data_IF_070250211156
#
_entry.id   IF_070250211156
#
_cell.length_a   1.000
_cell.length_b   1.000
_cell.length_c   1.000
_cell.angle_alpha   90.00
_cell.angle_beta   90.00
_cell.angle_gamma   90.00
#
_symmetry.space_group_name_H-M   'P 1'
#
loop_
_entity.id
_entity.type
_entity.pdbx_description
1 polymer ?
#
# COMPACT_ATOMS: atom_id res chain seq x y z
N UNK A 1 -18.96 -20.41 -16.33
CA UNK A 1 -18.26 -19.56 -16.09
C UNK A 1 -18.04 -19.30 -14.30
N UNK A 2 -16.84 -20.13 -13.95
CA UNK A 2 -16.16 -20.00 -12.49
C UNK A 2 -15.99 -18.64 -12.42
N UNK A 3 -16.66 -17.16 -11.53
CA UNK A 3 -15.93 -16.67 -10.69
C UNK A 3 -15.02 -16.71 -9.76
N UNK A 4 -13.93 -17.14 -10.32
CA UNK A 4 -12.89 -16.78 -9.52
C UNK A 4 -12.67 -15.71 -8.55
N UNK A 5 -13.73 -16.17 -7.24
CA UNK A 5 -13.75 -15.01 -6.38
C UNK A 5 -12.18 -15.08 -5.81
N UNK A 6 -11.13 -14.19 -6.27
CA UNK A 6 -10.27 -13.75 -5.75
C UNK A 6 -10.26 -13.20 -3.98
N UNK A 7 -10.66 -13.55 -3.03
CA UNK A 7 -10.50 -13.10 -2.11
C UNK A 7 -9.34 -12.67 -1.27
N UNK A 8 -9.50 -11.03 -1.82
CA UNK A 8 -8.80 -9.63 -0.92
C UNK A 8 -9.16 -9.37 0.25
N UNK A 9 -10.04 -10.43 1.12
CA UNK A 9 -11.03 -9.66 2.16
C UNK A 9 -10.93 -11.00 3.58
N UNK A 10 -10.66 -10.56 4.37
CA UNK A 10 -11.05 -11.25 5.80
C UNK A 10 -12.17 -12.06 5.72
N UNK A 11 -12.57 -13.00 5.66
CA UNK A 11 -14.14 -13.51 5.96
C UNK A 11 -14.14 -14.30 7.50
N UNK A 12 -14.72 -14.01 8.03
CA UNK A 12 -14.89 -14.49 9.44
C UNK A 12 -16.31 -15.10 9.05
N UNK A 13 -17.05 -16.35 10.53
CA UNK A 13 -18.42 -16.85 10.59
C UNK A 13 -19.03 -16.76 11.64
N UNK A 14 -20.08 -16.63 11.56
CA UNK A 14 -20.88 -16.41 12.55
C UNK A 14 -21.37 -17.83 13.87
N UNK A 15 -20.85 -17.55 14.81
CA UNK A 15 -20.64 -19.16 15.84
C UNK A 15 -22.13 -19.30 16.30
N UNK A 16 -22.78 -18.07 16.96
CA UNK A 16 -23.90 -18.21 17.46
C UNK A 16 -25.19 -16.51 16.83
N UNK A 17 -26.06 -16.64 17.09
CA UNK A 17 -27.25 -15.74 16.41
C UNK A 17 -26.51 -14.20 17.27
N UNK A 18 -26.57 -13.44 16.69
CA UNK A 18 -25.73 -12.23 17.09
C UNK A 18 -26.46 -10.90 16.03
N UNK A 19 -26.61 -9.93 16.92
CA UNK A 19 -27.44 -8.44 16.11
C UNK A 19 -25.77 -7.43 16.20
N UNK A 20 -25.44 -6.72 15.26
CA UNK A 20 -24.97 -5.73 15.27
C UNK A 20 -25.43 -4.53 15.76
N UNK A 21 -24.13 -3.14 15.84
CA UNK A 21 -24.60 -2.55 16.40
C UNK A 21 -26.29 -1.66 15.93
N UNK A 22 -25.97 -1.69 14.30
CA UNK A 22 -27.09 -1.31 13.25
C UNK A 22 -28.39 -1.94 13.18
N UNK A 23 -28.39 -2.79 14.44
CA UNK A 23 -29.55 -3.62 14.58
C UNK A 23 -29.85 -4.81 13.14
N UNK A 24 -28.76 -4.99 12.78
CA UNK A 24 -28.54 -6.10 11.35
C UNK A 24 -28.32 -7.26 12.43
N UNK A 25 -29.28 -8.57 11.73
CA UNK A 25 -29.28 -9.66 12.50
C UNK A 25 -28.74 -10.70 11.68
N UNK A 26 -27.24 -11.24 12.63
CA UNK A 26 -26.51 -12.41 11.56
C UNK A 26 -27.28 -13.58 12.42
N UNK A 27 -27.50 -14.32 11.31
CA UNK A 27 -27.88 -15.85 12.00
C UNK A 27 -26.28 -16.57 12.35
N UNK A 28 -26.14 -18.05 13.07
CA UNK A 28 -25.35 -18.77 13.32
C UNK A 28 -24.99 -19.43 11.41
N UNK A 29 -23.95 -19.67 11.52
CA UNK A 29 -23.24 -19.92 10.33
C UNK A 29 -23.05 -18.69 8.35
N UNK A 30 -23.70 -17.63 9.22
CA UNK A 30 -23.66 -16.18 8.21
C UNK A 30 -22.06 -16.15 8.00
N UNK A 31 -21.24 -15.92 6.69
CA UNK A 31 -20.55 -15.44 6.65
C UNK A 31 -19.89 -14.11 6.34
N UNK A 32 -19.11 -13.30 7.25
CA UNK A 32 -19.29 -11.87 7.40
C UNK A 32 -17.88 -11.44 6.54
N UNK A 33 -17.62 -10.67 5.30
CA UNK A 33 -16.65 -10.63 4.55
C UNK A 33 -16.19 -9.22 4.62
N UNK A 34 -15.45 -8.48 5.30
CA UNK A 34 -14.94 -7.21 5.20
C UNK A 34 -14.04 -6.87 3.97
N UNK A 35 -14.57 -6.32 2.77
CA UNK A 35 -13.97 -5.85 1.72
C UNK A 35 -12.39 -4.63 2.02
N UNK A 36 -11.37 -5.08 2.52
CA UNK A 36 -10.31 -4.34 2.68
C UNK A 36 -9.84 -3.09 1.73
N UNK A 37 -9.99 -3.92 0.23
CA UNK A 37 -9.66 -3.08 -0.84
C UNK A 37 -10.88 -1.62 -0.83
N UNK A 38 -11.83 -2.03 -1.03
CA UNK A 38 -12.87 -1.07 -0.91
C UNK A 38 -13.09 -0.18 -0.17
N UNK A 39 -12.72 -0.58 1.48
CA UNK A 39 -13.13 0.15 2.87
C UNK A 39 -12.14 0.87 2.97
N UNK A 40 -10.77 0.96 2.08
CA UNK A 40 -9.51 1.57 2.10
C UNK A 40 -9.71 2.97 1.04
N UNK A 41 -11.21 2.94 0.35
CA UNK A 41 -11.28 3.75 -1.05
C UNK A 41 -13.30 4.32 -0.84
N UNK A 42 -13.71 4.37 0.64
CA UNK A 42 -15.13 4.52 0.24
C UNK A 42 -14.45 6.13 1.50
N UNK A 43 -15.55 7.19 0.93
CA UNK A 43 -15.92 8.15 1.29
C UNK A 43 -16.16 8.36 2.37
N UNK A 44 -16.89 7.60 2.92
CA UNK A 44 -17.60 7.93 4.09
C UNK A 44 -16.75 7.24 5.12
N UNK A 45 -15.65 6.96 5.23
CA UNK A 45 -14.54 6.03 6.05
C UNK A 45 -13.27 7.03 6.08
N UNK A 46 -13.03 7.81 4.49
CA UNK A 46 -11.77 8.45 4.67
C UNK A 46 -11.99 9.94 3.98
N UNK A 47 -13.46 10.21 3.86
CA UNK A 47 -13.14 11.74 3.07
C UNK A 47 -13.19 11.73 1.34
N UNK A 48 -13.65 12.53 1.13
CA UNK A 48 -13.74 12.79 -0.22
C UNK A 48 -12.18 12.34 -1.26
N UNK A 49 -11.02 13.06 -0.12
CA UNK A 49 -9.56 12.26 -0.66
C UNK A 49 -9.58 11.24 -0.60
N UNK A 50 -10.58 10.03 -0.30
CA UNK A 50 -9.90 8.93 -0.09
C UNK A 50 -9.36 8.30 -1.27
N UNK A 51 -9.18 8.57 -2.12
CA UNK A 51 -8.26 8.09 -3.46
C UNK A 51 -7.01 8.84 -3.49
N UNK A 52 -6.86 9.99 -3.02
CA UNK A 52 -5.61 10.92 -3.12
C UNK A 52 -4.30 10.18 -2.29
N UNK A 53 -3.35 9.95 -3.10
CA UNK A 53 -2.51 9.72 -2.32
C UNK A 53 -1.60 10.72 -1.14
N UNK A 54 -1.93 10.90 0.08
CA UNK A 54 -2.18 11.82 1.45
C UNK A 54 -1.37 11.60 2.79
N UNK A 55 -0.28 11.20 2.47
CA UNK A 55 0.66 10.79 3.50
C UNK A 55 0.75 12.02 4.68
N UNK A 56 0.14 13.12 4.19
CA UNK A 56 -0.20 13.99 5.87
C UNK A 56 -0.92 13.66 6.25
N UNK A 57 -2.16 13.30 5.91
CA UNK A 57 -2.74 12.70 6.61
C UNK A 57 -2.89 11.58 7.95
N UNK A 58 -1.52 11.10 8.13
CA UNK A 58 -1.11 10.46 9.15
C UNK A 58 -0.30 11.40 10.33
N UNK A 59 0.10 12.69 10.02
CA UNK A 59 0.63 13.50 10.81
C UNK A 59 -0.50 14.35 11.06
N UNK A 60 -0.15 14.80 12.62
CA UNK A 60 -0.86 15.98 13.22
C UNK A 60 0.43 16.98 14.12
N UNK A 61 0.97 18.16 13.87
CA UNK A 61 1.57 19.00 14.54
C UNK A 61 3.15 18.08 14.57
N UNK A 62 3.07 17.38 12.75
CA UNK A 62 4.27 16.58 12.79
C UNK A 62 4.32 15.51 13.24
N UNK A 63 3.60 14.90 14.38
CA UNK A 63 3.98 13.46 14.83
C UNK A 63 3.07 12.38 14.09
N UNK A 64 3.49 11.44 14.40
CA UNK A 64 2.47 10.49 13.46
C UNK A 64 1.90 10.00 14.28
N UNK A 65 0.18 9.71 14.27
CA UNK A 65 -0.94 9.38 14.84
C UNK A 65 -1.56 8.49 13.77
N UNK A 66 -1.73 7.43 13.85
CA UNK A 66 -2.11 6.02 13.03
C UNK A 66 -3.45 6.30 13.57
N UNK A 67 -4.26 5.56 12.23
CA UNK A 67 -6.02 5.21 12.98
C UNK A 67 -5.95 4.21 13.68
N UNK A 68 -7.00 3.82 14.10
CA UNK A 68 -8.10 2.70 14.79
C UNK A 68 -7.75 1.60 13.37
N UNK A 69 -7.32 0.26 13.90
CA UNK A 69 -7.04 -0.93 13.52
C UNK A 69 -8.22 -1.73 12.37
N UNK A 70 -9.35 -0.85 13.28
CA UNK A 70 -10.77 -1.21 12.13
C UNK A 70 -11.22 -0.18 11.16
N UNK A 71 -10.32 1.12 10.80
CA UNK A 71 -10.52 2.22 10.00
C UNK A 71 -9.89 1.53 8.87
N UNK A 72 -7.86 1.26 9.32
CA UNK A 72 -7.16 0.73 8.63
C UNK A 72 -7.35 -0.44 8.55
N UNK A 73 -7.48 -1.53 7.92
CA UNK A 73 -7.67 -2.77 8.30
C UNK A 73 -6.48 -3.36 7.39
N UNK A 74 -5.72 -2.85 6.95
CA UNK A 74 -4.21 -3.40 6.41
C UNK A 74 -3.57 -4.39 6.87
N UNK A 75 -3.66 -4.61 8.26
CA UNK A 75 -3.20 -5.65 8.87
C UNK A 75 -3.81 -6.55 10.10
N UNK A 76 -5.44 -6.25 9.43
CA UNK A 76 -6.46 -6.66 10.39
C UNK A 76 -6.47 -6.16 11.98
N UNK A 77 -7.43 -6.30 12.71
CA UNK A 77 -7.62 -5.89 14.47
C UNK A 77 -8.16 -6.39 14.91
N UNK A 78 -7.85 -6.88 16.20
CA UNK A 78 -8.04 -7.82 17.54
C UNK A 78 -7.46 -8.80 17.78
N UNK A 79 -8.41 -9.56 18.42
CA UNK A 79 -7.01 -10.58 18.61
C UNK A 79 -6.39 -11.51 17.24
N UNK A 80 -7.31 -11.67 16.22
CA UNK A 80 -6.18 -12.16 15.12
C UNK A 80 -5.42 -10.86 14.33
N UNK A 81 -5.10 -10.03 14.70
CA UNK A 81 -3.96 -8.82 14.39
C UNK A 81 -3.06 -9.33 13.83
N UNK A 82 -2.38 -9.05 12.24
CA UNK A 82 -1.03 -10.08 12.10
C UNK A 82 -0.15 -10.04 13.05
N UNK A 83 0.59 -10.75 13.53
CA UNK A 83 1.56 -10.84 14.03
C UNK A 83 3.28 -10.20 13.40
N UNK A 84 3.16 -9.99 12.14
CA UNK A 84 3.72 -9.58 11.30
C UNK A 84 3.95 -8.46 11.08
N UNK A 85 3.10 -7.40 11.77
CA UNK A 85 2.54 -5.91 11.36
C UNK A 85 4.19 -5.06 11.83
N UNK A 86 4.45 -5.54 12.68
CA UNK A 86 5.86 -4.41 12.87
C UNK A 86 6.68 -4.95 12.27
N UNK A 87 6.98 -6.19 11.51
CA UNK A 87 8.53 -6.46 10.84
C UNK A 87 7.92 -6.11 9.48
N UNK A 88 7.03 -6.15 8.66
CA UNK A 88 6.80 -5.50 7.90
C UNK A 88 7.10 -4.28 7.85
N UNK A 89 6.36 -3.58 8.84
CA UNK A 89 6.67 -1.80 8.78
C UNK A 89 8.27 -1.58 8.69
N UNK A 90 9.08 -2.49 9.47
CA UNK A 90 10.55 -2.72 9.32
C UNK A 90 11.05 -2.91 7.86
N UNK A 91 10.77 -3.79 7.48
CA UNK A 91 10.94 -4.12 6.20
C UNK A 91 10.58 -2.81 4.71
N UNK A 92 9.72 -2.44 5.19
CA UNK A 92 8.98 -1.51 4.18
C UNK A 92 9.93 -0.41 4.79
N UNK A 93 10.57 0.16 5.86
CA UNK A 93 11.20 1.66 5.83
C UNK A 93 12.79 1.54 5.80
N UNK A 94 13.42 0.30 5.66
CA UNK A 94 14.31 -0.21 4.84
C UNK A 94 14.50 -0.47 3.61
N UNK A 95 12.94 -0.86 3.27
CA UNK A 95 13.43 -0.81 1.63
C UNK A 95 12.92 1.22 0.85
N UNK A 96 12.38 1.28 1.60
CA UNK A 96 11.90 2.76 1.34
C UNK A 96 13.12 4.02 1.53
N UNK A 97 13.90 3.72 2.54
CA UNK A 97 15.02 4.62 3.21
C UNK A 97 16.14 5.04 1.68
N UNK A 98 16.66 3.42 1.30
CA UNK A 98 17.70 3.78 0.85
C UNK A 98 17.51 4.25 -0.80
N UNK A 99 16.31 3.99 -1.84
CA UNK A 99 16.56 4.47 -2.90
C UNK A 99 16.07 5.76 -3.04
N UNK A 100 14.94 6.07 -2.17
CA UNK A 100 14.66 8.25 -2.46
C UNK A 100 16.76 9.01 -2.32
N UNK A 101 17.23 8.23 -1.27
CA UNK A 101 18.29 9.23 -0.94
C UNK A 101 19.58 8.89 -2.03
N UNK A 102 19.68 7.72 -2.65
CA UNK A 102 20.98 7.62 -3.54
C UNK A 102 20.38 7.74 -5.23
N UNK A 103 19.32 7.08 -5.41
CA UNK A 103 18.44 7.63 -6.42
C UNK A 103 17.42 8.14 -6.80
N UNK A 104 16.91 8.95 -7.74
CA UNK A 104 15.44 9.16 -8.29
C UNK A 104 15.14 8.03 -9.02
N UNK A 105 13.79 7.80 -8.68
CA UNK A 105 13.15 6.90 -9.03
C UNK A 105 11.63 7.75 -10.13
N UNK A 106 11.99 7.25 -11.12
CA UNK A 106 11.15 7.68 -12.20
C UNK A 106 9.93 6.84 -12.76
N UNK A 107 9.10 6.51 -12.63
CA UNK A 107 7.92 5.84 -13.20
C UNK A 107 8.17 6.52 -15.26
N UNK A 108 8.27 5.13 -15.56
CA UNK A 108 8.10 4.87 -17.25
C UNK A 108 7.01 5.55 -17.56
N UNK A 109 7.41 6.67 -18.69
CA UNK A 109 6.13 7.52 -19.41
C UNK A 109 4.73 6.22 -20.31
N UNK A 110 3.54 6.24 -19.89
CA UNK A 110 2.80 5.61 -20.09
C UNK A 110 2.92 3.98 -19.59
N UNK A 111 3.41 3.69 -18.60
CA UNK A 111 3.24 2.44 -18.31
C UNK A 111 2.09 2.33 -17.55
N UNK A 112 1.79 1.00 -18.08
CA UNK A 112 0.29 1.09 -17.44
C UNK A 112 0.38 0.67 -16.28
N UNK A 113 -0.52 1.20 -14.94
CA UNK A 113 -0.57 0.87 -13.73
C UNK A 113 -1.68 0.06 -13.14
N UNK A 114 -2.13 -1.13 -13.12
CA UNK A 114 -3.28 -1.55 -12.67
C UNK A 114 -3.19 -2.26 -11.60
N UNK A 115 -4.30 -2.79 -10.58
CA UNK A 115 -4.26 -3.60 -9.68
C UNK A 115 -4.43 -5.12 -10.35
N UNK A 116 -3.72 -6.20 -10.06
CA UNK A 116 -4.29 -7.67 -10.14
C UNK A 116 -4.89 -8.34 -8.61
N UNK A 117 -6.02 -8.60 -9.14
CA UNK A 117 -6.68 -9.14 -7.44
C UNK A 117 -6.01 -10.29 -7.68
N UNK A 118 -5.54 -10.87 -6.66
CA UNK A 118 -5.02 -11.95 -5.94
C UNK A 118 -5.33 -12.13 -4.45
N UNK A 119 -4.65 -13.37 -4.12
CA UNK A 119 -4.52 -13.10 -2.37
C UNK A 119 -3.57 -12.28 -2.39
N UNK A 120 -3.09 -11.80 -2.66
CA UNK A 120 -2.24 -10.14 -2.28
C UNK A 120 -2.13 -9.43 -3.53
N UNK A 121 -2.41 -7.76 -3.67
CA UNK A 121 -2.85 -7.34 -4.30
C UNK A 121 -1.51 -6.73 -5.46
N UNK A 122 -1.43 -7.58 -6.58
CA UNK A 122 -0.13 -7.40 -7.02
C UNK A 122 -0.28 -6.30 -8.28
N UNK A 123 0.64 -5.73 -8.74
CA UNK A 123 0.91 -5.23 -9.65
C UNK A 123 0.33 -6.15 -11.34
N UNK A 124 -0.40 -5.67 -11.96
CA UNK A 124 -0.75 -6.60 -13.29
C UNK A 124 0.45 -6.62 -14.23
N UNK A 125 0.66 -5.34 -14.04
CA UNK A 125 2.23 -4.96 -15.45
C UNK A 125 3.36 -5.01 -14.82
N UNK A 126 3.40 -4.82 -13.12
CA UNK A 126 4.61 -4.97 -12.60
C UNK A 126 4.76 -3.32 -12.58
N UNK A 127 5.42 -2.58 -11.92
CA UNK A 127 6.14 -1.13 -12.18
C UNK A 127 7.46 -1.01 -12.53
N UNK A 128 7.59 -0.57 -14.15
CA UNK A 128 8.95 -0.06 -14.65
C UNK A 128 8.94 1.24 -14.49
N UNK A 129 10.36 1.24 -13.57
CA UNK A 129 11.08 2.81 -13.33
C UNK A 129 12.48 2.58 -14.37
N UNK A 130 13.07 3.78 -14.16
CA UNK A 130 14.10 4.29 -14.23
C UNK A 130 14.43 4.73 -13.13
N UNK A 131 15.74 4.21 -12.52
CA UNK A 131 16.53 4.93 -11.75
C UNK A 131 17.92 5.75 -11.94
N UNK A 132 17.77 6.97 -11.93
CA UNK A 132 19.29 7.51 -11.97
C UNK A 132 19.87 7.88 -11.10
N UNK A 133 20.91 7.94 -10.67
CA UNK A 133 21.71 8.84 -9.02
C UNK A 133 21.45 9.62 -8.67
N UNK A 134 20.86 10.26 -7.66
CA UNK A 134 21.38 11.50 -6.97
C UNK A 134 22.52 12.03 -6.66
N UNK A 135 22.89 12.97 -7.90
CA UNK A 135 24.37 13.39 -7.47
C UNK A 135 24.44 14.45 -6.05
N UNK A 136 25.54 13.80 -5.02
CA UNK A 136 25.71 14.43 -3.81
C UNK A 136 25.98 16.13 -4.82
N UNK A 137 25.53 16.59 -4.45
CA UNK A 137 26.02 18.40 -4.69
C UNK A 137 27.42 18.46 -3.60
N UNK A 138 28.04 17.99 -3.59
CA UNK A 138 29.31 18.22 -3.23
C UNK A 138 30.66 18.09 -4.06
N UNK A 139 30.52 18.45 -5.35
CA UNK A 139 31.71 18.68 -6.12
C UNK A 139 31.37 19.85 -7.09
N UNK A 140 30.70 20.79 -6.89
CA UNK A 140 31.23 22.49 -7.34
C UNK A 140 32.51 22.72 -7.80
N UNK A 141 33.42 21.73 -8.53
CA UNK A 141 34.39 22.10 -8.84
C UNK A 141 34.86 21.89 -10.87
N UNK A 142 34.47 22.65 -11.73
CA UNK A 142 34.93 22.90 -13.22
C UNK A 142 36.15 21.56 -13.19
N UNK A 143 35.65 20.59 -14.15
CA UNK A 143 36.47 20.41 -15.12
C UNK A 143 35.79 19.61 -15.71
N UNK A 144 36.11 19.93 -17.30
CA UNK A 144 35.61 19.50 -18.83
C UNK A 144 35.10 17.91 -18.91
N UNK A 145 34.58 17.50 -19.38
CA UNK A 145 34.41 16.51 -20.91
C UNK A 145 35.04 15.34 -20.10
N UNK A 146 34.07 14.04 -19.75
CA UNK A 146 33.25 13.04 -20.57
C UNK A 146 32.28 12.14 -20.42
N UNK A 147 32.28 12.02 -21.50
CA UNK A 147 30.82 11.13 -22.14
C UNK A 147 30.90 10.19 -20.78
N UNK A 148 29.28 10.05 -20.04
CA UNK A 148 28.66 8.99 -19.56
C UNK A 148 27.41 8.82 -20.02
N UNK A 149 27.04 7.82 -20.58
CA UNK A 149 25.40 7.74 -20.61
C UNK A 149 25.02 7.27 -18.75
N UNK A 150 23.71 8.03 -18.77
CA UNK A 150 23.61 8.07 -17.18
C UNK A 150 23.03 6.56 -17.79
N UNK A 151 23.71 5.63 -16.65
CA UNK A 151 22.81 4.65 -16.09
C UNK A 151 21.32 4.05 -16.11
N UNK A 152 20.62 4.40 -17.32
CA UNK A 152 19.19 3.76 -17.33
C UNK A 152 18.67 2.36 -17.26
N UNK A 153 18.59 1.97 -15.59
CA UNK A 153 18.39 0.69 -15.28
C UNK A 153 16.90 0.98 -15.03
N UNK A 154 15.91 0.01 -16.30
CA UNK A 154 14.61 -0.16 -15.89
C UNK A 154 14.82 -1.33 -15.24
N UNK A 155 13.97 -1.13 -13.94
CA UNK A 155 14.01 -2.31 -12.89
C UNK A 155 12.33 -2.46 -12.87
N UNK A 156 12.24 -3.97 -12.91
CA UNK A 156 10.57 -4.41 -12.63
C UNK A 156 10.57 -4.85 -11.32
N UNK A 157 10.20 -3.87 -10.42
CA UNK A 157 9.40 -3.92 -9.23
C UNK A 157 8.39 -5.21 -9.18
N UNK A 158 8.83 -6.57 -8.48
CA UNK A 158 7.19 -7.07 -8.39
C UNK A 158 6.88 -7.30 -7.13
#
# INVERSE_FOLDING_TARGET
MTSHWVIVDTATEVVEDEVFPDGTVLKKGTKVIYAMYSMGRMESIWGEDCREYRPERWLKDGRFMGESAYKFTAFTGGPRLCLGKDFAYYQMKFAAAPPPRRYRVDVVQGHPVAPKLALTLFMKHGLKVTLAKRDDKAKLRTTSASSGVPQVVVCSLQ
#
